data_IF_323339845273
#
_entry.id   IF_323339845273
#
_cell.length_a   1.000
_cell.length_b   1.000
_cell.length_c   1.000
_cell.angle_alpha   90.00
_cell.angle_beta   90.00
_cell.angle_gamma   90.00
#
_symmetry.space_group_name_H-M   'P 1'
#
loop_
_entity.id
_entity.type
_entity.pdbx_description
1 polymer ?
#
# COMPACT_ATOMS: atom_id res chain seq x y z
N UNK A 1 -10.40 2.02 -15.38
CA UNK A 1 -9.28 0.69 -15.80
C UNK A 1 -8.35 1.53 -16.12
N UNK A 2 -7.40 0.03 -15.88
CA UNK A 2 -6.18 0.10 -14.59
C UNK A 2 -5.27 -0.72 -15.04
N UNK A 3 -3.74 -0.45 -14.25
CA UNK A 3 -2.67 -1.23 -14.55
C UNK A 3 -3.28 -2.77 -14.07
N UNK A 4 -2.70 -3.47 -15.24
CA UNK A 4 -3.00 -5.37 -15.39
C UNK A 4 -2.26 -5.54 -15.10
N UNK A 5 -0.58 -5.25 -15.38
CA UNK A 5 0.62 -5.95 -14.88
C UNK A 5 1.99 -5.10 -14.68
N UNK A 6 2.63 -6.34 -14.08
CA UNK A 6 3.79 -5.54 -13.80
C UNK A 6 4.85 -6.56 -14.07
N UNK A 7 6.03 -6.22 -14.66
CA UNK A 7 7.04 -7.52 -15.80
C UNK A 7 8.51 -6.70 -14.84
N UNK A 8 8.75 -7.37 -14.53
CA UNK A 8 10.30 -7.20 -14.12
C UNK A 8 11.26 -7.52 -15.32
N UNK A 9 11.79 -6.39 -15.79
CA UNK A 9 12.85 -6.35 -17.22
C UNK A 9 14.09 -6.59 -16.69
N UNK A 10 14.29 -8.24 -17.22
CA UNK A 10 15.97 -9.09 -16.80
C UNK A 10 17.04 -7.72 -17.10
N UNK A 11 17.40 -7.31 -16.63
CA UNK A 11 18.51 -6.14 -17.34
C UNK A 11 19.87 -6.77 -16.67
N UNK A 12 21.32 -5.70 -16.99
CA UNK A 12 22.35 -5.80 -16.34
C UNK A 12 22.21 -6.00 -14.14
N UNK A 13 21.21 -6.50 -13.78
CA UNK A 13 21.31 -6.19 -12.70
C UNK A 13 21.60 -6.95 -11.65
N UNK A 14 22.19 -6.67 -10.78
CA UNK A 14 22.98 -7.32 -9.78
C UNK A 14 21.90 -8.50 -8.74
N UNK A 15 21.85 -9.89 -8.78
CA UNK A 15 21.01 -10.31 -8.05
C UNK A 15 21.28 -10.81 -6.73
N UNK A 16 22.08 -10.32 -6.45
CA UNK A 16 22.89 -9.87 -5.00
C UNK A 16 23.13 -8.99 -4.74
N UNK A 17 22.58 -8.25 -4.87
CA UNK A 17 22.57 -6.59 -4.53
C UNK A 17 21.00 -6.51 -4.17
N UNK A 18 20.79 -5.47 -3.31
CA UNK A 18 19.15 -4.84 -2.39
C UNK A 18 19.29 -4.07 -3.88
N UNK A 19 17.65 -4.15 -4.43
CA UNK A 19 16.44 -4.70 -3.88
C UNK A 19 16.35 -5.89 -4.80
N UNK A 20 17.53 -6.53 -5.66
CA UNK A 20 17.09 -7.39 -6.48
C UNK A 20 17.97 -8.73 -5.78
N UNK A 21 18.07 -8.60 -4.65
CA UNK A 21 18.25 -9.97 -3.27
C UNK A 21 17.32 -10.50 -2.95
N UNK A 22 16.34 -9.32 -2.60
CA UNK A 22 15.11 -10.20 -2.03
C UNK A 22 14.52 -11.17 -2.84
N UNK A 23 14.05 -12.22 -1.95
CA UNK A 23 13.30 -13.31 -2.62
C UNK A 23 12.17 -13.43 -3.63
N UNK A 24 11.38 -12.16 -3.07
CA UNK A 24 10.14 -12.32 -4.09
C UNK A 24 10.19 -11.62 -5.34
N UNK A 25 11.29 -10.15 -5.37
CA UNK A 25 11.63 -9.51 -6.20
C UNK A 25 12.62 -10.47 -7.29
N UNK A 26 13.48 -11.24 -6.69
CA UNK A 26 14.33 -12.48 -7.16
C UNK A 26 13.27 -13.01 -8.53
N UNK A 27 12.07 -13.58 -7.95
CA UNK A 27 11.27 -14.67 -8.31
C UNK A 27 10.16 -14.00 -9.07
N UNK A 28 10.59 -12.43 -9.44
CA UNK A 28 9.10 -11.72 -10.11
C UNK A 28 9.59 -11.86 -11.24
N UNK A 29 8.86 -11.98 -12.59
CA UNK A 29 8.74 -12.30 -13.76
C UNK A 29 8.09 -11.69 -14.19
N UNK A 30 6.87 -11.83 -13.89
CA UNK A 30 5.30 -11.18 -14.37
C UNK A 30 4.27 -11.40 -13.23
N UNK A 31 4.00 -9.96 -12.57
CA UNK A 31 2.58 -10.15 -11.72
C UNK A 31 1.21 -9.37 -12.46
N UNK A 32 0.23 -10.32 -12.89
CA UNK A 32 -1.16 -9.63 -12.80
C UNK A 32 -1.74 -9.23 -11.97
N UNK A 33 -2.37 -8.18 -12.15
CA UNK A 33 -3.44 -7.23 -11.51
C UNK A 33 -4.74 -7.74 -11.81
N UNK A 34 -5.53 -8.44 -11.09
CA UNK A 34 -6.93 -9.21 -11.72
C UNK A 34 -7.88 -8.35 -11.48
N UNK A 35 -7.77 -7.80 -10.06
CA UNK A 35 -9.01 -6.94 -9.09
C UNK A 35 -8.50 -5.63 -9.04
N UNK A 36 -9.76 -4.59 -9.44
CA UNK A 36 -9.59 -3.45 -8.72
C UNK A 36 -9.05 -2.92 -7.09
N UNK A 37 -9.31 -3.77 -6.18
CA UNK A 37 -8.20 -3.80 -5.11
C UNK A 37 -7.60 -4.94 -4.89
N UNK A 38 -5.73 -4.88 -5.23
CA UNK A 38 -5.26 -6.06 -4.54
C UNK A 38 -3.89 -5.67 -3.34
N UNK A 39 -4.10 -6.58 -2.14
CA UNK A 39 -3.33 -6.18 -1.16
C UNK A 39 -2.03 -7.10 -1.52
N UNK A 40 -0.98 -6.53 -0.98
CA UNK A 40 0.40 -7.48 -0.84
C UNK A 40 0.46 -7.66 0.97
N UNK A 41 0.93 -9.39 0.76
CA UNK A 41 1.06 -9.00 2.39
C UNK A 41 2.16 -9.70 2.20
N UNK A 42 3.12 -10.53 3.69
CA UNK A 42 3.93 -10.60 3.86
C UNK A 42 4.75 -10.87 5.45
N UNK A 43 5.91 -11.01 5.56
CA UNK A 43 6.59 -10.33 6.57
C UNK A 43 7.43 -9.28 6.55
N UNK A 44 7.86 -8.90 7.26
CA UNK A 44 8.48 -7.52 7.33
C UNK A 44 9.70 -7.66 6.38
N UNK A 45 10.50 -7.09 5.41
CA UNK A 45 11.59 -7.24 4.44
C UNK A 45 11.31 -8.33 3.02
N UNK A 46 10.16 -8.68 3.62
CA UNK A 46 9.23 -9.53 2.42
C UNK A 46 9.62 -8.92 0.61
N UNK A 47 9.39 -7.22 0.69
CA UNK A 47 9.63 -6.78 -0.40
C UNK A 47 8.04 -6.13 -1.08
N UNK A 48 7.66 -5.92 0.18
CA UNK A 48 6.41 -5.42 -0.53
C UNK A 48 5.95 -3.65 -0.80
N UNK A 49 6.83 -2.96 0.25
CA UNK A 49 6.93 -1.79 0.10
C UNK A 49 7.89 -1.64 -0.82
N UNK A 50 9.35 -2.57 -1.49
CA UNK A 50 9.74 -2.42 -2.38
C UNK A 50 9.45 -2.38 -3.41
N UNK A 51 8.58 -3.57 -3.71
CA UNK A 51 7.44 -3.00 -5.29
C UNK A 51 6.52 -2.23 -5.48
N UNK A 52 5.91 -1.84 -4.11
CA UNK A 52 5.03 -0.58 -4.32
C UNK A 52 6.00 0.37 -4.58
N UNK A 53 6.72 0.89 -4.16
CA UNK A 53 7.72 1.58 -4.12
C UNK A 53 8.05 2.21 -5.74
N UNK A 54 8.81 0.76 -6.49
CA UNK A 54 8.93 0.75 -7.50
C UNK A 54 7.86 1.11 -8.61
N UNK A 55 6.78 0.86 -8.20
CA UNK A 55 5.50 0.99 -9.12
C UNK A 55 5.15 2.53 -9.26
N UNK A 56 5.04 3.04 -7.81
CA UNK A 56 5.03 4.56 -7.72
C UNK A 56 6.01 5.37 -8.38
N UNK A 57 7.37 4.78 -8.21
CA UNK A 57 8.36 5.34 -9.40
C UNK A 57 8.19 5.68 -10.74
N UNK A 58 7.66 4.49 -11.37
CA UNK A 58 7.38 4.07 -12.41
C UNK A 58 6.08 4.71 -13.27
N UNK A 59 4.95 5.06 -12.07
CA UNK A 59 3.91 5.66 -12.67
C UNK A 59 4.11 7.46 -12.29
N UNK A 60 5.18 8.03 -12.33
CA UNK A 60 6.05 9.08 -11.94
C UNK A 60 4.94 9.78 -10.89
N UNK A 61 4.89 9.05 -9.76
CA UNK A 61 3.82 9.77 -8.75
C UNK A 61 4.85 10.14 -8.01
N UNK A 62 4.61 11.50 -7.78
CA UNK A 62 5.33 12.59 -6.94
C UNK A 62 5.06 11.99 -5.10
N UNK A 63 6.11 11.26 -4.95
CA UNK A 63 5.84 9.98 -3.24
C UNK A 63 5.78 11.11 -2.07
N UNK A 64 4.55 12.86 -2.03
CA UNK A 64 3.88 13.11 -1.58
C UNK A 64 3.22 14.49 -2.43
N UNK A 65 1.76 14.53 -2.32
CA UNK A 65 0.79 15.40 -3.10
C UNK A 65 1.37 16.70 -2.90
N UNK A 66 1.86 17.02 -4.54
CA UNK A 66 2.16 17.80 -5.32
C UNK A 66 3.07 19.09 -5.03
N UNK A 67 3.74 19.19 -6.11
CA UNK A 67 5.01 20.32 -5.61
C UNK A 67 5.98 19.86 -6.13
N UNK A 68 6.91 20.37 -6.96
CA UNK A 68 8.32 20.10 -7.03
C UNK A 68 9.57 20.46 -6.44
N UNK A 69 9.56 20.08 -4.81
CA UNK A 69 10.44 20.43 -4.13
C UNK A 69 10.07 19.39 -2.65
N UNK A 70 9.44 18.15 -2.72
CA UNK A 70 9.76 17.30 -1.78
C UNK A 70 10.52 16.09 -2.24
N UNK A 71 12.07 16.84 -2.38
CA UNK A 71 12.96 15.63 -2.74
C UNK A 71 13.83 15.07 -1.69
N UNK A 72 12.50 14.63 -0.49
CA UNK A 72 12.70 13.72 0.48
C UNK A 72 13.41 12.64 -0.11
N UNK A 73 14.67 12.25 -0.25
CA UNK A 73 15.43 11.01 -0.01
C UNK A 73 14.71 9.94 -0.77
N UNK A 74 14.29 10.25 -2.20
CA UNK A 74 14.09 8.48 -3.36
C UNK A 74 15.10 7.89 -2.83
N UNK A 75 14.74 6.78 -1.97
CA UNK A 75 16.32 5.79 -1.77
C UNK A 75 16.41 5.16 -2.78
N UNK A 76 18.35 4.81 -2.94
CA UNK A 76 18.45 3.89 -4.45
C UNK A 76 18.02 2.83 -4.59
N UNK A 77 16.99 2.73 -3.90
CA UNK A 77 16.51 1.30 -4.11
C UNK A 77 14.82 1.35 -4.94
N UNK A 78 14.18 2.55 -4.91
CA UNK A 78 13.58 2.88 -5.54
C UNK A 78 13.77 3.21 -7.10
N UNK A 79 14.80 3.99 -7.40
CA UNK A 79 15.22 4.03 -8.53
C UNK A 79 15.91 2.97 -9.04
N UNK A 80 16.54 1.87 -8.43
CA UNK A 80 17.25 0.63 -8.82
C UNK A 80 16.58 -0.39 -9.89
N UNK A 81 14.96 -0.65 -8.76
CA UNK A 81 13.57 -1.29 -9.22
C UNK A 81 13.31 -0.79 -9.69
N UNK A 82 12.87 0.64 -9.93
CA UNK A 82 12.13 1.19 -10.47
C UNK A 82 12.34 1.04 -12.04
N UNK A 83 13.53 1.77 -12.18
CA UNK A 83 13.89 1.56 -13.79
C UNK A 83 13.65 0.13 -14.65
N UNK A 84 14.35 -0.79 -13.74
CA UNK A 84 13.41 -2.42 -14.19
C UNK A 84 12.16 -2.93 -14.63
N UNK A 85 11.81 -1.93 -13.86
CA UNK A 85 10.27 -2.42 -14.26
C UNK A 85 9.11 -2.04 -15.31
N UNK A 86 8.41 -2.89 -15.81
CA UNK A 86 7.64 -2.56 -17.27
C UNK A 86 5.99 -2.73 -16.69
N UNK A 87 5.63 -1.58 -16.77
CA UNK A 87 4.28 -1.61 -16.28
C UNK A 87 2.79 -1.75 -17.30
N UNK A 88 2.31 -2.57 -18.02
CA UNK A 88 1.26 -2.93 -18.90
C UNK A 88 -0.30 -2.52 -18.51
N UNK A 89 -1.06 -1.32 -19.00
CA UNK A 89 -2.29 -0.87 -18.33
C UNK A 89 -3.32 -0.48 -19.53
N UNK A 90 -4.63 -0.92 -19.16
CA UNK A 90 -5.53 -0.69 -20.36
C UNK A 90 -7.13 0.19 -19.83
N UNK A 91 -7.30 1.54 -20.25
CA UNK A 91 -6.04 2.46 -20.55
C UNK A 91 -5.24 2.74 -19.12
N UNK A 92 -4.39 3.74 -19.72
CA UNK A 92 -3.11 3.84 -19.08
C UNK A 92 -3.84 5.46 -18.63
N UNK A 93 -3.50 4.90 -16.79
CA UNK A 93 -4.08 6.06 -15.86
C UNK A 93 -2.80 7.00 -16.02
N UNK A 94 -3.14 8.25 -15.90
CA UNK A 94 -2.04 9.36 -14.99
C UNK A 94 -2.53 10.16 -13.69
N UNK A 95 -3.21 9.79 -13.28
CA UNK A 95 -3.65 10.14 -11.68
C UNK A 95 -3.29 9.26 -11.24
N UNK A 96 -2.91 9.53 -10.03
CA UNK A 96 -2.73 8.48 -9.43
C UNK A 96 -2.19 9.59 -7.75
N UNK A 97 -1.60 8.28 -6.57
CA UNK A 97 -0.96 8.96 -5.34
C UNK A 97 -0.85 7.51 -4.73
N UNK A 98 0.52 7.86 -4.44
CA UNK A 98 1.34 6.93 -3.32
C UNK A 98 1.17 7.71 -2.26
N UNK A 99 1.38 6.56 -0.92
CA UNK A 99 1.11 7.24 0.58
C UNK A 99 1.84 6.19 1.25
N UNK A 100 2.73 6.51 2.27
CA UNK A 100 3.26 5.94 3.25
C UNK A 100 2.63 6.14 4.55
N UNK A 101 2.17 5.52 5.88
CA UNK A 101 1.68 6.28 6.64
C UNK A 101 2.71 6.89 7.87
N UNK A 102 3.80 6.42 7.63
CA UNK A 102 4.95 7.06 8.51
C UNK A 102 5.04 8.55 7.71
N UNK A 103 4.74 8.48 6.19
CA UNK A 103 5.69 10.04 5.74
C UNK A 103 4.05 10.79 6.46
N UNK A 104 3.01 10.20 6.14
CA UNK A 104 1.54 11.14 6.32
C UNK A 104 1.49 12.00 7.15
N UNK A 105 1.91 12.66 8.19
CA UNK A 105 2.26 13.62 9.25
C UNK A 105 2.93 14.76 8.39
N UNK A 106 4.06 14.50 8.16
CA UNK A 106 4.78 15.29 6.80
C UNK A 106 4.08 16.00 5.89
N UNK A 107 3.69 15.14 5.21
CA UNK A 107 2.63 15.65 4.39
C UNK A 107 0.94 16.52 4.27
N UNK A 108 0.57 16.13 5.68
CA UNK A 108 -0.57 16.73 6.04
C UNK A 108 0.18 18.00 6.79
N UNK A 109 1.48 18.08 7.15
CA UNK A 109 2.05 19.41 7.57
C UNK A 109 2.71 20.59 6.73
N UNK A 110 3.24 19.83 5.28
CA UNK A 110 3.34 20.22 4.02
C UNK A 110 2.01 20.96 3.64
N UNK A 111 0.55 20.59 3.51
CA UNK A 111 -0.39 20.51 3.01
C UNK A 111 -0.94 22.38 3.61
N UNK A 112 -0.73 22.36 4.70
CA UNK A 112 -1.40 23.40 5.35
C UNK A 112 -0.69 24.67 5.73
N UNK A 113 0.89 24.29 5.19
CA UNK A 113 1.85 25.19 5.32
C UNK A 113 1.46 25.86 3.83
N UNK A 114 1.15 25.53 2.51
CA UNK A 114 0.40 25.58 1.50
C UNK A 114 -0.33 26.68 1.29
N UNK A 115 -1.31 26.32 2.27
CA UNK A 115 -2.92 26.94 2.38
C UNK A 115 -3.21 25.70 1.26
N UNK A 116 -2.95 25.04 1.19
CA UNK A 116 -3.82 24.18 -0.01
C UNK A 116 -5.40 23.82 0.66
N UNK A 117 -5.68 24.09 1.69
CA UNK A 117 -6.89 23.34 2.92
C UNK A 117 -7.94 22.94 2.15
N UNK A 118 -8.46 23.98 1.08
CA UNK A 118 -9.36 23.63 -0.08
C UNK A 118 -9.47 22.38 -0.93
N UNK A 119 -8.67 21.75 -1.01
CA UNK A 119 -8.30 21.01 -1.81
C UNK A 119 -8.41 19.56 -0.74
N UNK A 120 -8.11 19.74 0.42
CA UNK A 120 -8.04 18.61 1.33
C UNK A 120 -9.08 19.05 3.01
N UNK A 121 -9.65 20.46 2.52
CA UNK A 121 -11.02 20.01 3.52
C UNK A 121 -10.71 21.53 4.34
N UNK A 122 -12.12 21.79 4.49
CA UNK A 122 -12.35 23.29 5.26
C UNK A 122 -11.27 23.76 6.92
N UNK A 123 -11.20 22.39 6.95
CA UNK A 123 -10.10 22.92 8.69
C UNK A 123 -8.88 22.12 8.15
N UNK A 124 -7.89 22.97 8.68
CA UNK A 124 -6.39 22.38 8.70
C UNK A 124 -6.14 20.91 9.00
N UNK A 125 -5.64 20.22 8.04
CA UNK A 125 -4.72 18.83 8.73
C UNK A 125 -4.60 18.51 9.74
N UNK A 126 -4.11 19.68 10.54
CA UNK A 126 -2.85 19.63 12.00
C UNK A 126 -3.70 19.93 12.91
N UNK A 127 -4.88 20.22 12.85
CA UNK A 127 -6.17 20.47 14.14
C UNK A 127 -7.20 19.39 13.84
N UNK A 128 -6.89 17.87 13.49
CA UNK A 128 -7.78 17.20 13.08
C UNK A 128 -6.99 15.87 14.05
N UNK A 129 -7.44 14.88 13.94
CA UNK A 129 -6.86 13.65 14.83
C UNK A 129 -6.31 13.02 13.78
N UNK A 130 -5.25 11.83 13.72
CA UNK A 130 -4.51 11.30 12.53
C UNK A 130 -5.33 10.98 11.61
N UNK A 131 -6.58 10.00 12.05
CA UNK A 131 -8.08 9.01 11.79
C UNK A 131 -8.18 10.59 10.83
N UNK A 132 -8.84 11.18 11.34
CA UNK A 132 -9.91 11.87 10.74
C UNK A 132 -9.02 13.28 9.58
N UNK A 133 -7.56 13.46 9.64
CA UNK A 133 -7.05 13.74 8.78
C UNK A 133 -6.45 13.24 6.84
N UNK A 134 -6.17 11.55 7.86
CA UNK A 134 -6.18 10.36 6.97
C UNK A 134 -7.41 10.78 5.97
N UNK A 135 -8.58 10.63 6.25
CA UNK A 135 -9.94 10.55 5.59
C UNK A 135 -10.33 11.40 5.01
N UNK A 136 -9.91 13.03 5.76
CA UNK A 136 -9.94 13.91 4.75
C UNK A 136 -9.15 14.02 3.17
N UNK A 137 -7.70 13.57 3.92
CA UNK A 137 -7.44 13.35 2.01
C UNK A 137 -7.67 12.37 1.31
N UNK A 138 -8.71 11.58 2.00
CA UNK A 138 -9.35 10.51 1.04
C UNK A 138 -10.27 11.14 0.35
N UNK A 139 -10.84 11.62 1.28
CA UNK A 139 -12.76 12.49 0.68
C UNK A 139 -12.51 12.92 0.00
N UNK A 140 -11.47 14.60 -0.03
CA UNK A 140 -11.55 15.68 -0.50
C UNK A 140 -9.87 15.52 -2.23
N UNK A 141 -9.22 14.42 -2.19
CA UNK A 141 -8.52 14.15 -3.04
C UNK A 141 -8.64 13.49 -3.84
N UNK A 142 -9.44 11.68 -4.10
CA UNK A 142 -9.37 10.67 -4.30
C UNK A 142 -10.29 11.09 -5.03
N UNK A 143 -10.41 11.48 -6.26
CA UNK A 143 -11.68 11.60 -7.17
C UNK A 143 -11.01 11.63 -8.68
N UNK A 144 -12.63 10.51 -9.44
CA UNK A 144 -12.04 10.16 -10.63
C UNK A 144 -11.45 8.96 -11.06
N UNK A 145 -11.05 8.83 -11.98
CA UNK A 145 -9.98 6.93 -12.34
C UNK A 145 -8.79 7.57 -12.45
N UNK A 146 -8.50 6.96 -11.14
CA UNK A 146 -7.26 7.36 -10.78
C UNK A 146 -6.54 5.55 -9.80
N UNK A 147 -5.46 5.92 -9.85
CA UNK A 147 -4.55 4.39 -8.93
C UNK A 147 -3.98 4.80 -7.56
N UNK A 148 -4.59 4.62 -6.54
CA UNK A 148 -3.69 4.46 -5.10
C UNK A 148 -2.77 3.47 -4.59
N UNK A 149 -1.55 3.89 -4.53
CA UNK A 149 -0.81 2.95 -3.57
C UNK A 149 -0.69 3.21 -2.29
N UNK A 150 -1.31 2.30 -1.31
CA UNK A 150 -0.95 2.95 0.41
C UNK A 150 0.06 1.50 0.60
N UNK A 151 1.25 2.24 1.46
CA UNK A 151 1.98 1.49 2.45
C UNK A 151 1.46 2.01 3.89
N UNK A 152 1.01 0.48 4.37
CA UNK A 152 0.94 0.25 5.75
C UNK A 152 -0.13 0.81 6.41
N UNK A 153 -1.49 1.62 5.65
CA UNK A 153 -2.28 2.68 6.31
C UNK A 153 -2.69 1.96 7.72
N UNK A 154 -2.48 0.83 8.10
CA UNK A 154 -3.10 0.89 9.20
C UNK A 154 -2.33 1.63 10.53
N UNK A 155 -1.47 1.70 10.34
CA UNK A 155 -0.58 2.38 10.77
C UNK A 155 -0.54 3.56 11.78
N UNK A 156 -1.50 4.24 11.46
CA UNK A 156 -2.33 5.90 11.39
C UNK A 156 -3.76 5.11 11.80
N UNK A 157 -4.40 4.12 11.56
CA UNK A 157 -5.80 3.93 12.02
C UNK A 157 -5.94 2.74 13.38
N UNK A 158 -6.96 3.59 14.30
CA UNK A 158 -7.70 2.26 14.89
C UNK A 158 -8.44 1.33 14.48
N UNK A 159 -8.81 -0.24 14.96
CA UNK A 159 -9.74 -1.36 14.45
C UNK A 159 -11.10 -0.48 13.68
N UNK A 160 -11.08 0.39 14.40
CA UNK A 160 -12.74 1.01 14.00
C UNK A 160 -12.73 2.02 12.85
N UNK A 161 -11.51 2.97 12.70
CA UNK A 161 -11.14 3.80 11.21
C UNK A 161 -10.61 2.56 10.42
N UNK A 162 -10.31 1.54 10.47
CA UNK A 162 -9.76 0.33 9.36
C UNK A 162 -11.05 0.00 8.30
N UNK A 163 -12.38 -0.32 9.86
CA UNK A 163 -13.58 -0.83 8.90
C UNK A 163 -13.98 0.63 7.98
N UNK A 164 -13.86 2.04 8.77
CA UNK A 164 -14.45 3.29 8.10
C UNK A 164 -13.42 3.28 6.82
N UNK A 165 -12.27 2.90 6.61
CA UNK A 165 -11.71 3.18 5.48
C UNK A 165 -12.08 1.89 4.32
N UNK A 166 -11.98 0.85 4.95
CA UNK A 166 -12.90 -0.04 3.56
C UNK A 166 -14.17 0.57 2.79
N UNK A 167 -14.98 1.00 3.95
CA UNK A 167 -15.98 1.75 2.97
C UNK A 167 -15.32 2.46 2.25
N UNK A 168 -14.43 3.58 2.51
CA UNK A 168 -13.76 4.52 1.39
C UNK A 168 -13.48 3.77 0.38
N UNK A 169 -12.66 2.80 0.35
CA UNK A 169 -11.98 1.89 -0.41
C UNK A 169 -12.77 1.51 -1.57
N UNK A 170 -14.28 0.90 -0.74
CA UNK A 170 -15.53 0.42 -1.42
C UNK A 170 -16.18 1.51 -2.65
N UNK A 171 -16.63 2.84 -2.11
CA UNK A 171 -16.79 3.89 -2.53
C UNK A 171 -16.02 4.08 -3.97
N UNK A 172 -14.62 4.57 -3.62
CA UNK A 172 -13.99 5.09 -4.55
C UNK A 172 -13.51 3.95 -5.29
N UNK A 173 -13.72 2.58 -5.96
CA UNK A 173 -13.92 2.04 -6.35
C UNK A 173 -15.15 1.87 -7.30
N UNK A 174 -16.27 1.86 -6.60
CA UNK A 174 -17.72 1.51 -7.50
C UNK A 174 -18.26 3.00 -7.81
N UNK A 175 -17.89 4.15 -7.34
CA UNK A 175 -18.29 5.04 -7.61
C UNK A 175 -17.66 6.17 -8.37
N UNK A 176 -16.22 5.89 -8.41
CA UNK A 176 -15.12 6.98 -8.84
C UNK A 176 -13.76 6.04 -10.04
N UNK A 177 -14.28 4.74 -10.11
CA UNK A 177 -13.38 4.14 -10.84
C UNK A 177 -11.82 4.25 -10.48
N UNK A 178 -11.36 3.80 -9.09
CA UNK A 178 -10.52 3.73 -8.71
C UNK A 178 -10.17 2.80 -8.42
N UNK A 179 -8.58 2.30 -8.52
CA UNK A 179 -7.51 0.98 -8.50
C UNK A 179 -6.99 1.18 -7.19
N UNK A 180 -6.67 -0.01 -6.35
CA UNK A 180 -6.07 0.36 -5.45
C UNK A 180 -5.01 -0.93 -5.11
N UNK A 181 -3.46 -0.78 -4.59
CA UNK A 181 -2.69 -1.60 -4.13
C UNK A 181 -2.15 -1.12 -3.18
N UNK A 182 -2.69 -2.25 -2.41
CA UNK A 182 -2.35 -1.91 -1.09
C UNK A 182 -1.18 -2.95 0.01
N UNK A 183 -0.10 -2.44 0.52
CA UNK A 183 0.76 -3.54 1.36
C UNK A 183 0.18 -3.24 2.62
N UNK A 184 0.05 -4.25 3.53
CA UNK A 184 -0.61 -4.36 4.19
C UNK A 184 -0.67 -5.19 5.62
N UNK A 185 -0.19 -5.32 6.51
CA UNK A 185 -0.54 -6.44 7.39
C UNK A 185 -1.97 -6.53 8.13
N UNK A 186 -2.79 -5.56 8.37
CA UNK A 186 -4.39 -5.89 9.17
C UNK A 186 -5.04 -6.62 8.44
N UNK A 187 -5.12 -7.82 9.06
CA UNK A 187 -6.59 -9.02 8.97
C UNK A 187 -7.85 -8.08 8.60
N UNK A 188 -7.98 -6.93 9.31
CA UNK A 188 -9.39 -6.14 8.69
C UNK A 188 -9.49 -5.53 7.48
N UNK A 189 -8.15 -4.94 7.03
CA UNK A 189 -8.71 -4.89 5.95
C UNK A 189 -8.38 -5.63 4.94
N UNK A 190 -7.60 -6.99 4.86
CA UNK A 190 -7.48 -8.15 4.19
C UNK A 190 -9.22 -8.38 4.30
N UNK A 191 -9.78 -7.98 5.01
CA UNK A 191 -11.21 -8.92 4.84
C UNK A 191 -11.89 -8.04 3.50
N UNK A 192 -11.10 -6.98 2.68
CA UNK A 192 -12.57 -6.36 1.83
C UNK A 192 -12.76 -7.24 0.77
N UNK A 193 -13.87 -7.19 0.47
CA UNK A 193 -14.30 -8.70 -0.77
C UNK A 193 -14.42 -7.97 -1.51
N UNK A 194 -13.61 -9.36 -2.70
CA UNK A 194 -13.35 -9.27 -4.02
C UNK A 194 -12.19 -8.72 -4.33
N UNK A 195 -11.92 -8.36 -3.64
CA UNK A 195 -9.78 -7.88 -3.47
C UNK A 195 -8.94 -9.84 -3.83
N UNK A 196 -7.97 -8.92 -4.61
CA UNK A 196 -7.02 -10.25 -4.62
C UNK A 196 -5.85 -9.78 -3.88
N UNK A 197 -5.09 -11.13 -3.12
CA UNK A 197 -4.30 -11.23 -2.03
C UNK A 197 -3.25 -11.52 -2.52
N UNK A 198 -1.86 -10.91 -2.50
CA UNK A 198 -0.51 -11.73 -3.36
C UNK A 198 -0.10 -11.43 -1.95
N UNK A 199 1.07 -12.71 -1.78
CA UNK A 199 1.65 -12.98 -0.85
C UNK A 199 3.10 -12.99 -1.17
N UNK A 200 3.71 -12.35 -0.11
CA UNK A 200 5.40 -12.07 -0.96
C UNK A 200 5.86 -13.10 0.70
N UNK A 201 5.73 -14.34 1.26
CA UNK A 201 6.77 -14.98 1.72
C UNK A 201 7.15 -16.19 1.01
N UNK A 202 6.47 -16.95 0.60
CA UNK A 202 6.88 -17.79 -0.37
C UNK A 202 7.38 -17.58 -1.93
N UNK A 203 7.32 -16.10 -2.44
CA UNK A 203 7.72 -15.62 -3.52
C UNK A 203 6.08 -15.28 -3.87
N UNK A 204 5.67 -14.40 -4.54
CA UNK A 204 4.79 -13.79 -5.52
C UNK A 204 3.44 -14.43 -5.63
N UNK A 205 2.75 -15.15 -4.65
CA UNK A 205 1.38 -15.95 -4.89
C UNK A 205 -0.11 -15.51 -4.46
N UNK A 206 -0.81 -15.52 -5.78
CA UNK A 206 -2.28 -15.16 -4.92
C UNK A 206 -2.95 -16.03 -3.83
N UNK A 207 -3.40 -15.40 -2.88
CA UNK A 207 -3.61 -16.68 -1.91
C UNK A 207 -5.31 -16.49 -1.45
N UNK A 208 -6.23 -16.75 -0.72
CA UNK A 208 -7.23 -16.61 0.00
C UNK A 208 -7.55 -16.08 1.39
N UNK A 209 -8.06 -15.14 1.64
CA UNK A 209 -8.50 -14.10 3.22
C UNK A 209 -7.84 -14.93 4.19
N UNK A 210 -8.12 -16.39 4.34
CA UNK A 210 -8.01 -17.25 5.38
C UNK A 210 -6.83 -17.88 5.49
N UNK A 211 -6.07 -18.08 4.21
CA UNK A 211 -4.45 -18.19 4.08
C UNK A 211 -3.74 -17.47 4.82
N UNK A 212 -3.41 -15.92 4.79
CA UNK A 212 -3.08 -15.33 5.34
C UNK A 212 -2.36 -15.39 6.92
N UNK A 213 -1.01 -15.56 7.11
CA UNK A 213 -0.52 -15.59 8.06
C UNK A 213 -1.26 -14.18 9.38
N UNK A 214 -1.44 -13.17 8.78
CA UNK A 214 -2.05 -12.22 9.78
C UNK A 214 -3.32 -12.75 10.04
N UNK A 215 -4.37 -13.21 9.43
CA UNK A 215 -5.81 -13.97 10.07
C UNK A 215 -5.83 -14.96 10.55
N UNK A 216 -4.74 -15.74 10.66
CA UNK A 216 -4.39 -17.05 11.55
C UNK A 216 -4.18 -16.77 12.55
N UNK A 217 -2.73 -16.10 12.70
CA UNK A 217 -2.30 -15.52 13.89
C UNK A 217 -3.91 -14.81 14.73
N UNK A 218 -4.28 -13.92 14.33
CA UNK A 218 -5.02 -13.03 14.78
C UNK A 218 -6.28 -13.41 15.61
N UNK A 219 -7.14 -14.69 14.83
CA UNK A 219 -8.19 -15.72 14.64
C UNK A 219 -7.47 -16.23 15.48
N UNK A 220 -6.21 -16.90 16.08
CA UNK A 220 -5.65 -17.79 16.94
C UNK A 220 -5.40 -17.37 18.76
N UNK A 221 -4.99 -16.28 18.39
CA UNK A 221 -4.89 -15.55 19.60
C UNK A 221 -5.96 -15.08 20.13
N UNK A 222 -7.24 -14.28 19.29
CA UNK A 222 -8.01 -13.67 19.68
C UNK A 222 -9.53 -14.91 20.41
N UNK A 223 -9.06 -15.88 19.75
CA UNK A 223 -10.19 -17.12 19.91
C UNK A 223 -9.37 -18.26 21.03
N UNK A 224 -7.88 -18.20 21.25
CA UNK A 224 -7.67 -18.77 22.60
C UNK A 224 -6.28 -18.32 23.45
N UNK A 225 -7.09 -17.11 23.31
CA UNK A 225 -5.43 -16.53 24.25
C UNK A 225 -4.24 -16.73 25.54
N UNK A 226 -5.35 -17.31 26.20
CA UNK A 226 -5.16 -18.05 27.30
C UNK A 226 -3.76 -19.17 27.03
N UNK A 227 -4.28 -20.04 26.34
CA UNK A 227 -3.54 -21.07 26.16
C UNK A 227 -2.67 -20.96 24.99
N UNK A 228 -2.53 -19.77 24.50
CA UNK A 228 -1.41 -19.54 23.47
C UNK A 228 -0.12 -18.49 24.36
N UNK A 229 -0.76 -17.97 25.28
CA UNK A 229 0.02 -17.20 26.25
C UNK A 229 1.04 -18.13 26.93
N UNK A 230 -0.05 -19.15 27.48
CA UNK A 230 0.53 -20.20 28.02
C UNK A 230 1.66 -21.01 27.41
N UNK A 231 1.87 -21.30 26.31
CA UNK A 231 2.52 -21.97 25.10
C UNK A 231 3.39 -21.54 25.29
N UNK A 232 3.68 -19.94 24.96
CA UNK A 232 4.19 -18.79 24.55
C UNK A 232 5.55 -18.61 25.42
N UNK A 233 5.37 -18.60 27.09
CA UNK A 233 5.79 -18.19 27.92
C UNK A 233 6.50 -19.42 29.20
N UNK A 234 6.18 -20.58 28.48
CA UNK A 234 6.40 -21.95 28.95
C UNK A 234 7.83 -21.74 28.39
N UNK A 235 8.79 -21.81 29.69
CA UNK A 235 10.44 -21.52 29.61
C UNK A 235 10.59 -23.14 29.30
N UNK A 236 10.65 -23.97 28.38
CA UNK A 236 11.12 -25.37 28.44
C UNK A 236 12.78 -24.95 29.30
#
# INVERSE_FOLDING_TARGET
MFLKEITLIKGNSDHNKFPFSIPSIKALEQLQIKSDVTFFVGENGSGKSTLLEAIAYKCDFNTAGGGRNNNYELHAAESALGSHLRLSWMPKVTNGFFLRAESFYDFATHIDKIGGGAAYGERSLHHQSHGESFFSLFLNRFRGEAIYLLDEPEAALSPQNQLAFLKIINDLVKKDGAQLIIATHSPILLGYPGASIISFDDGLKEVIYEETQHYQISKLFLNDRDAMLERLFDED
#
